data_IF_698410707000
#
_entry.id   IF_698410707000
#
_cell.length_a   1.000
_cell.length_b   1.000
_cell.length_c   1.000
_cell.angle_alpha   90.00
_cell.angle_beta   90.00
_cell.angle_gamma   90.00
#
_symmetry.space_group_name_H-M   'P 1'
#
loop_
_entity.id
_entity.type
_entity.pdbx_description
1 polymer ?
#
# COMPACT_ATOMS: atom_id res chain seq x y z
N UNK A 1 -20.08 -45.09 15.85
CA UNK A 1 -20.20 -43.98 14.90
C UNK A 1 -19.19 -44.32 13.43
N UNK A 2 -20.33 -44.02 12.12
CA UNK A 2 -19.57 -44.23 11.22
C UNK A 2 -18.63 -43.71 10.48
N UNK A 3 -17.17 -43.97 11.09
CA UNK A 3 -16.18 -43.24 10.30
C UNK A 3 -16.64 -42.81 9.17
N UNK A 4 -16.23 -41.06 9.02
CA UNK A 4 -16.29 -40.53 8.39
C UNK A 4 -15.01 -40.48 7.08
N UNK A 5 -15.11 -40.74 5.42
CA UNK A 5 -13.71 -40.22 4.61
C UNK A 5 -13.60 -39.10 4.50
N UNK A 6 -12.37 -38.88 5.60
CA UNK A 6 -12.05 -37.12 4.94
C UNK A 6 -11.52 -36.96 3.81
N UNK A 7 -11.38 -38.31 3.05
CA UNK A 7 -11.07 -37.61 1.73
C UNK A 7 -11.55 -37.02 0.66
N UNK A 8 -13.32 -37.11 1.28
CA UNK A 8 -14.62 -36.74 0.80
C UNK A 8 -14.52 -34.71 1.15
N UNK A 9 -13.64 -34.55 1.87
CA UNK A 9 -13.63 -32.86 2.35
C UNK A 9 -12.73 -31.96 1.34
N UNK A 10 -11.96 -33.22 0.67
CA UNK A 10 -11.08 -32.36 -0.33
C UNK A 10 -11.78 -31.40 -0.91
N UNK A 11 -12.90 -31.19 -1.70
CA UNK A 11 -13.50 -29.66 -2.71
C UNK A 11 -13.93 -28.79 -1.51
N UNK A 12 -14.25 -29.11 -0.42
CA UNK A 12 -14.70 -28.12 0.33
C UNK A 12 -13.24 -27.33 1.05
N UNK A 13 -12.74 -28.11 1.47
CA UNK A 13 -11.17 -27.46 2.30
C UNK A 13 -10.56 -26.85 1.10
N UNK A 14 -10.41 -27.47 -0.32
CA UNK A 14 -9.54 -26.13 -1.34
C UNK A 14 -10.43 -24.96 -1.38
N UNK A 15 -11.60 -25.04 -1.38
CA UNK A 15 -12.86 -23.57 -1.56
C UNK A 15 -12.41 -23.09 -0.32
N UNK A 16 -12.20 -23.27 1.26
CA UNK A 16 -11.73 -22.69 2.22
C UNK A 16 -10.34 -21.50 2.27
N UNK A 17 -9.53 -22.80 1.66
CA UNK A 17 -8.33 -22.52 1.67
C UNK A 17 -8.18 -21.37 0.40
N UNK A 18 -8.98 -21.55 -0.54
CA UNK A 18 -9.04 -20.15 -1.68
C UNK A 18 -9.77 -19.14 -1.19
N UNK A 19 -10.13 -18.74 -0.29
CA UNK A 19 -11.10 -17.33 0.18
C UNK A 19 -10.86 -16.85 1.37
N UNK A 20 -9.96 -17.99 2.14
CA UNK A 20 -9.38 -17.89 3.76
C UNK A 20 -7.97 -17.63 3.38
N UNK A 21 -7.20 -16.56 4.07
CA UNK A 21 -6.07 -16.51 4.34
C UNK A 21 -5.50 -17.43 5.10
N UNK A 22 -5.33 -18.81 4.64
CA UNK A 22 -4.63 -19.73 5.22
C UNK A 22 -3.28 -19.95 6.21
N UNK A 23 -2.87 -18.88 6.38
CA UNK A 23 -1.87 -18.67 7.67
C UNK A 23 -2.44 -18.07 8.68
N UNK A 24 -3.29 -18.08 8.64
CA UNK A 24 -4.50 -17.69 9.99
C UNK A 24 -5.29 -18.13 10.62
N UNK A 25 -5.82 -18.93 9.41
CA UNK A 25 -6.83 -20.10 10.01
C UNK A 25 -6.22 -21.22 11.03
N UNK A 26 -5.88 -21.30 12.74
CA UNK A 26 -5.70 -22.71 13.12
C UNK A 26 -6.27 -23.77 12.85
N UNK A 27 -6.01 -25.40 13.06
CA UNK A 27 -6.41 -26.34 12.32
C UNK A 27 -8.13 -26.87 13.33
N UNK A 28 -7.61 -25.85 14.31
CA UNK A 28 -8.76 -26.17 15.20
C UNK A 28 -10.02 -24.62 14.89
N UNK A 29 -10.43 -24.19 13.99
CA UNK A 29 -10.95 -23.62 13.69
C UNK A 29 -11.33 -23.68 11.59
N UNK A 30 -10.81 -24.96 11.23
CA UNK A 30 -10.42 -25.38 9.84
C UNK A 30 -11.68 -26.36 10.77
N UNK A 31 -11.09 -27.11 11.32
CA UNK A 31 -12.03 -28.21 11.59
C UNK A 31 -13.27 -27.76 12.93
N UNK A 32 -13.82 -26.99 13.17
CA UNK A 32 -14.55 -26.17 13.34
C UNK A 32 -15.87 -25.95 12.42
N UNK A 33 -15.00 -25.30 11.13
CA UNK A 33 -16.28 -24.68 9.59
C UNK A 33 -16.36 -26.33 9.14
N UNK A 34 -15.34 -27.17 9.09
CA UNK A 34 -16.09 -28.10 8.15
C UNK A 34 -16.79 -29.10 9.02
N UNK A 35 -16.74 -29.51 10.29
CA UNK A 35 -17.38 -30.04 10.98
C UNK A 35 -19.10 -29.06 10.72
N UNK A 36 -19.33 -27.78 11.12
CA UNK A 36 -20.32 -27.10 10.80
C UNK A 36 -20.91 -27.22 9.15
N UNK A 37 -20.47 -27.95 8.22
CA UNK A 37 -20.68 -27.81 6.88
C UNK A 37 -20.98 -29.27 6.90
N UNK A 38 -20.54 -29.88 7.49
CA UNK A 38 -21.18 -31.50 7.23
C UNK A 38 -21.25 -31.67 7.85
N UNK A 39 -22.27 -31.56 9.43
CA UNK A 39 -23.06 -31.81 10.56
C UNK A 39 -22.16 -32.96 10.65
N UNK A 40 -20.95 -33.45 11.08
CA UNK A 40 -20.51 -34.33 11.62
C UNK A 40 -19.38 -33.76 12.07
N UNK A 41 -19.22 -35.02 13.51
CA UNK A 41 -18.20 -34.30 14.48
C UNK A 41 -16.75 -35.28 13.89
N UNK A 42 -16.18 -34.36 13.75
CA UNK A 42 -14.36 -34.90 12.94
C UNK A 42 -13.26 -34.65 13.88
N UNK A 43 -13.85 -34.94 15.31
CA UNK A 43 -12.80 -34.66 16.94
C UNK A 43 -11.89 -36.33 16.99
N UNK A 44 -12.19 -36.91 16.21
CA UNK A 44 -11.59 -38.38 15.78
C UNK A 44 -11.13 -38.54 14.79
N UNK A 45 -10.81 -37.87 14.17
CA UNK A 45 -10.39 -38.14 12.43
C UNK A 45 -9.34 -36.79 12.43
N UNK A 46 -9.09 -36.03 13.51
CA UNK A 46 -8.09 -34.75 13.38
C UNK A 46 -6.71 -35.19 12.50
N UNK A 47 -5.82 -36.23 13.17
CA UNK A 47 -4.67 -35.98 12.62
C UNK A 47 -4.80 -36.53 10.84
N UNK A 48 -5.67 -36.71 10.74
CA UNK A 48 -5.77 -37.09 9.44
C UNK A 48 -6.10 -36.24 8.46
N UNK A 49 -7.72 -35.26 8.86
CA UNK A 49 -7.81 -33.91 8.02
C UNK A 49 -6.77 -32.83 8.63
N UNK A 50 -6.03 -33.20 9.42
CA UNK A 50 -4.93 -31.88 9.32
C UNK A 50 -3.94 -32.33 8.17
N UNK A 51 -3.33 -33.65 8.26
CA UNK A 51 -2.35 -33.77 7.36
C UNK A 51 -3.11 -33.98 5.73
N UNK A 52 -4.40 -34.16 5.86
CA UNK A 52 -4.95 -33.58 4.11
C UNK A 52 -4.77 -32.05 3.76
N UNK A 53 -5.15 -31.62 4.95
CA UNK A 53 -5.05 -29.70 4.86
C UNK A 53 -3.67 -29.20 4.43
N UNK A 54 -2.59 -29.76 5.39
CA UNK A 54 -1.18 -29.46 4.96
C UNK A 54 -0.57 -29.81 3.23
N UNK A 55 -1.21 -31.03 3.08
CA UNK A 55 -1.13 -30.95 1.30
C UNK A 55 -1.49 -30.32 0.63
N UNK A 56 -3.08 -30.42 1.00
CA UNK A 56 -3.60 -29.00 -0.18
C UNK A 56 -3.24 -27.57 -0.11
N UNK A 57 -2.67 -27.29 0.69
CA UNK A 57 -2.00 -25.66 1.08
C UNK A 57 -1.01 -25.91 0.46
N UNK A 58 -0.19 -26.98 0.17
CA UNK A 58 0.98 -27.63 -0.41
C UNK A 58 1.29 -27.20 -1.68
N UNK A 59 0.15 -28.50 -2.13
CA UNK A 59 -0.09 -28.06 -3.63
C UNK A 59 -0.70 -26.79 -4.12
N UNK A 60 -1.67 -26.51 -3.44
CA UNK A 60 -2.29 -24.80 -4.18
C UNK A 60 -0.97 -23.98 -4.15
N UNK A 61 -0.09 -23.56 -3.00
CA UNK A 61 1.12 -22.44 -3.05
C UNK A 61 1.52 -23.47 -4.34
N UNK A 62 2.12 -24.45 -4.61
CA UNK A 62 2.52 -24.68 -5.89
C UNK A 62 2.05 -24.45 -7.11
N UNK A 63 0.78 -25.20 -7.17
CA UNK A 63 0.25 -24.31 -8.59
C UNK A 63 0.34 -22.60 -8.79
N UNK A 64 0.33 -21.88 -7.84
CA UNK A 64 -0.04 -20.70 -8.01
C UNK A 64 1.52 -19.80 -8.55
N UNK A 65 2.74 -20.64 -7.72
CA UNK A 65 4.16 -20.71 -8.21
C UNK A 65 4.06 -20.97 -9.83
N UNK A 66 3.70 -21.93 -10.69
CA UNK A 66 3.05 -22.36 -11.51
C UNK A 66 2.54 -21.73 -12.03
N UNK A 67 1.56 -20.89 -11.98
CA UNK A 67 0.75 -20.62 -12.74
C UNK A 67 1.60 -18.58 -12.91
N UNK A 68 2.00 -18.01 -12.00
CA UNK A 68 3.12 -16.83 -11.76
C UNK A 68 4.05 -17.21 -12.53
N UNK A 69 4.76 -18.41 -12.27
CA UNK A 69 5.79 -18.40 -13.44
C UNK A 69 5.50 -18.18 -14.98
N UNK A 70 4.15 -18.83 -15.49
CA UNK A 70 4.09 -18.98 -16.73
C UNK A 70 3.74 -17.38 -17.08
N UNK A 71 2.59 -16.44 -16.78
CA UNK A 71 2.37 -15.32 -17.03
C UNK A 71 3.41 -14.39 -17.02
N UNK A 72 4.50 -14.86 -15.83
CA UNK A 72 6.15 -13.57 -15.91
C UNK A 72 6.66 -14.21 -17.45
N UNK A 73 7.03 -15.38 -17.58
CA UNK A 73 7.60 -15.64 -19.22
C UNK A 73 6.50 -15.07 -20.15
N UNK A 74 5.01 -15.37 -20.16
CA UNK A 74 4.32 -14.64 -21.40
C UNK A 74 4.66 -13.24 -21.43
N UNK A 75 4.60 -12.26 -20.03
CA UNK A 75 4.55 -11.27 -19.89
C UNK A 75 6.12 -10.71 -20.06
N UNK A 76 6.96 -11.19 -20.12
CA UNK A 76 8.31 -11.07 -20.74
C UNK A 76 8.45 -11.18 -22.08
N UNK A 77 8.28 -12.35 -22.60
CA UNK A 77 7.87 -13.03 -23.82
C UNK A 77 7.24 -11.04 -24.88
N UNK A 78 6.10 -10.78 -24.04
CA UNK A 78 5.20 -9.75 -25.03
C UNK A 78 5.61 -8.13 -24.93
N UNK A 79 6.58 -8.27 -23.83
CA UNK A 79 7.33 -7.09 -23.27
C UNK A 79 8.58 -6.99 -24.50
N UNK A 80 9.29 -8.33 -25.04
CA UNK A 80 10.44 -8.43 -25.74
C UNK A 80 9.82 -8.35 -26.95
N UNK A 81 8.18 -8.51 -27.86
CA UNK A 81 8.00 -8.62 -28.95
C UNK A 81 7.42 -7.05 -29.03
N UNK A 82 7.08 -6.19 -28.16
CA UNK A 82 6.81 -4.66 -28.16
C UNK A 82 8.35 -4.17 -28.26
N UNK A 83 9.31 -4.19 -27.56
CA UNK A 83 10.31 -3.97 -27.93
C UNK A 83 11.10 -4.08 -28.97
N UNK A 84 11.01 -4.89 -29.50
CA UNK A 84 11.76 -5.18 -31.56
C UNK A 84 10.50 -4.17 -32.64
N UNK A 85 9.22 -4.47 -31.78
CA UNK A 85 8.33 -3.64 -33.01
C UNK A 85 8.55 -2.16 -32.91
N UNK A 86 9.02 -1.31 -31.62
CA UNK A 86 9.82 0.45 -31.40
C UNK A 86 10.53 0.44 -31.81
N UNK A 87 11.57 -0.75 -31.73
CA UNK A 87 12.77 -0.70 -32.19
C UNK A 87 12.62 -0.86 -33.79
N UNK A 88 11.81 -1.55 -34.72
CA UNK A 88 12.16 -1.08 -35.73
C UNK A 88 11.20 0.39 -36.03
N UNK A 89 10.27 0.58 -35.33
CA UNK A 89 9.25 1.79 -35.37
C UNK A 89 10.61 3.12 -35.73
N UNK A 90 11.09 2.89 -34.81
CA UNK A 90 12.84 4.09 -34.82
C UNK A 90 13.59 4.08 -35.82
N UNK A 91 14.11 2.59 -36.58
CA UNK A 91 14.47 2.85 -37.08
C UNK A 91 14.34 3.09 -38.75
N UNK A 92 12.96 2.97 -38.94
CA UNK A 92 12.08 3.58 -40.00
C UNK A 92 11.78 5.11 -39.93
N UNK A 93 11.61 5.60 -38.35
CA UNK A 93 11.70 6.89 -38.40
C UNK A 93 13.23 8.24 -38.77
N UNK A 94 14.30 7.14 -38.66
CA UNK A 94 15.76 7.82 -38.16
C UNK A 94 16.69 6.91 -39.12
N UNK A 95 16.24 6.96 -40.38
CA UNK A 95 17.16 5.81 -41.30
C UNK A 95 18.71 5.89 -41.27
N UNK A 96 19.23 7.44 -40.45
CA UNK A 96 20.27 7.72 -41.10
C UNK A 96 21.68 7.12 -39.46
N UNK A 97 20.28 6.78 -38.75
CA UNK A 97 21.27 6.44 -37.44
C UNK A 97 21.48 4.70 -37.35
N UNK A 98 22.41 4.21 -37.70
CA UNK A 98 22.86 2.66 -37.09
C UNK A 98 22.56 2.68 -36.22
N UNK A 99 22.09 0.79 -36.27
CA UNK A 99 21.71 0.50 -34.80
C UNK A 99 22.31 0.58 -33.51
N UNK A 100 23.94 0.98 -33.46
CA UNK A 100 24.27 1.21 -32.35
C UNK A 100 23.95 2.44 -31.96
N UNK A 101 23.72 3.67 -33.09
CA UNK A 101 23.19 4.87 -32.63
C UNK A 101 22.02 5.19 -32.06
N UNK A 102 21.29 4.41 -32.42
CA UNK A 102 19.76 4.13 -32.08
C UNK A 102 19.43 3.80 -30.66
N UNK A 103 20.26 2.73 -30.21
CA UNK A 103 20.21 2.05 -28.75
C UNK A 103 20.83 3.11 -27.96
N UNK A 104 21.97 4.09 -28.06
CA UNK A 104 22.81 4.73 -27.71
C UNK A 104 22.27 5.69 -26.86
N UNK A 105 20.77 6.62 -28.03
CA UNK A 105 19.98 7.32 -27.84
C UNK A 105 19.01 6.92 -26.72
N UNK A 106 18.23 6.25 -27.04
CA UNK A 106 17.29 5.88 -26.41
C UNK A 106 18.06 5.22 -24.63
N UNK A 107 19.31 4.85 -24.43
CA UNK A 107 19.59 4.24 -23.59
C UNK A 107 19.69 6.05 -22.40
N UNK A 108 19.87 6.79 -23.58
CA UNK A 108 20.23 8.52 -23.22
C UNK A 108 19.04 9.14 -22.21
N UNK A 109 17.91 8.54 -23.00
CA UNK A 109 16.41 9.74 -22.52
C UNK A 109 16.05 8.34 -21.66
N UNK A 110 16.45 7.15 -21.25
CA UNK A 110 15.45 6.47 -20.52
C UNK A 110 15.94 5.89 -18.86
N UNK A 111 17.16 6.95 -18.56
CA UNK A 111 17.18 7.68 -17.15
C UNK A 111 17.96 8.76 -16.73
N UNK A 112 17.65 9.76 -16.89
CA UNK A 112 18.27 10.48 -15.92
C UNK A 112 19.10 10.42 -14.41
N UNK A 113 20.49 10.33 -14.30
CA UNK A 113 20.86 9.95 -13.48
C UNK A 113 20.68 10.39 -12.33
N UNK A 114 19.68 9.17 -11.15
CA UNK A 114 19.03 10.28 -10.37
C UNK A 114 19.61 10.88 -9.09
N UNK A 115 21.14 10.50 -9.27
CA UNK A 115 22.23 10.75 -8.36
C UNK A 115 23.47 11.76 -9.33
N UNK A 116 23.22 12.61 -10.24
CA UNK A 116 24.44 13.29 -10.98
C UNK A 116 23.86 14.70 -10.43
N UNK A 117 22.98 15.15 -9.95
CA UNK A 117 22.36 16.46 -9.79
C UNK A 117 22.25 16.65 -8.53
N UNK A 118 21.88 15.87 -7.50
CA UNK A 118 21.82 16.41 -6.21
C UNK A 118 22.73 17.36 -5.91
N UNK A 119 23.08 18.40 -6.58
CA UNK A 119 23.86 20.17 -6.15
C UNK A 119 23.08 19.80 -4.84
N UNK A 120 24.16 20.23 -4.08
CA UNK A 120 23.56 21.18 -2.70
C UNK A 120 22.45 21.97 -2.84
N UNK A 121 21.21 21.61 -2.29
CA UNK A 121 19.62 22.37 -2.10
C UNK A 121 20.50 24.21 -2.40
N UNK A 122 20.10 24.74 -3.33
CA UNK A 122 20.40 26.64 -3.24
C UNK A 122 19.45 26.98 -2.11
N UNK A 123 19.75 27.58 -1.31
CA UNK A 123 19.06 28.19 -0.33
C UNK A 123 19.15 29.36 -0.63
N UNK A 124 17.67 30.19 -0.45
CA UNK A 124 17.21 31.48 -0.82
C UNK A 124 16.94 32.27 0.68
N UNK A 125 16.96 33.48 0.33
CA UNK A 125 16.34 34.77 1.50
C UNK A 125 15.29 35.01 0.96
N UNK A 126 13.93 34.60 1.74
CA UNK A 126 12.65 35.24 1.33
C UNK A 126 11.94 36.06 1.61
N UNK A 127 11.70 36.99 0.90
CA UNK A 127 10.83 37.77 0.76
C UNK A 127 9.94 38.21 2.11
N UNK A 128 9.89 39.32 3.22
CA UNK A 128 9.35 39.17 4.25
C UNK A 128 7.73 38.53 3.82
N UNK A 129 7.20 39.11 2.93
CA UNK A 129 5.24 38.51 3.02
C UNK A 129 5.66 36.84 3.12
N UNK A 130 6.42 36.46 2.38
CA UNK A 130 6.86 34.84 2.74
C UNK A 130 7.46 34.00 3.65
N UNK A 131 8.12 35.05 4.39
CA UNK A 131 9.24 34.42 5.36
C UNK A 131 8.06 34.34 6.66
N UNK A 132 7.10 35.59 6.51
CA UNK A 132 5.92 35.35 8.06
C UNK A 132 4.81 34.21 7.09
N UNK A 133 4.76 34.06 6.28
CA UNK A 133 4.11 32.73 5.86
C UNK A 133 4.63 31.54 6.45
N UNK A 134 5.68 31.64 6.31
CA UNK A 134 6.40 29.97 6.65
C UNK A 134 7.25 29.96 8.44
N UNK A 135 7.28 31.46 8.70
CA UNK A 135 7.99 31.28 10.06
C UNK A 135 9.58 30.82 9.93
N UNK A 136 10.12 31.15 8.56
CA UNK A 136 11.38 30.96 8.50
C UNK A 136 11.72 32.13 7.72
N UNK A 137 13.26 32.85 7.61
CA UNK A 137 14.02 33.94 6.54
C UNK A 137 14.57 33.71 5.50
N UNK A 138 14.81 31.75 5.76
CA UNK A 138 15.75 30.74 4.72
C UNK A 138 15.47 29.53 4.50
N UNK A 139 15.41 29.69 3.56
CA UNK A 139 14.62 28.17 2.93
C UNK A 139 15.26 27.52 1.39
N UNK A 140 15.15 26.31 0.85
CA UNK A 140 14.83 26.18 -0.14
C UNK A 140 13.50 25.79 -1.06
N UNK A 141 13.85 26.19 -2.07
CA UNK A 141 12.90 26.39 -3.49
C UNK A 141 11.62 25.58 -2.81
N UNK A 142 12.12 23.89 -2.63
CA UNK A 142 10.90 23.04 -2.86
C UNK A 142 10.64 22.66 -1.61
N UNK A 143 11.32 23.30 -0.65
CA UNK A 143 10.44 23.13 1.04
C UNK A 143 9.13 24.24 0.92
N UNK A 144 9.56 25.27 0.38
CA UNK A 144 8.92 26.78 0.46
C UNK A 144 7.63 26.01 -0.63
N UNK A 145 7.36 25.05 -1.90
CA UNK A 145 6.98 25.04 -2.22
C UNK A 145 5.86 23.70 -1.90
N UNK A 146 6.56 22.72 -1.04
CA UNK A 146 5.83 21.96 -0.55
C UNK A 146 4.96 22.32 0.67
N UNK A 147 5.47 23.12 1.94
CA UNK A 147 4.91 23.90 2.43
C UNK A 147 3.35 24.39 2.01
N UNK A 148 3.28 25.29 0.88
CA UNK A 148 2.27 26.04 0.49
C UNK A 148 1.04 24.95 0.02
N UNK A 149 1.71 23.76 -0.36
CA UNK A 149 1.07 23.09 -0.89
C UNK A 149 0.47 21.91 0.04
N UNK A 150 0.79 21.78 1.69
CA UNK A 150 0.53 21.41 2.57
C UNK A 150 -0.72 22.21 2.56
N UNK A 151 -0.30 23.39 2.94
CA UNK A 151 -1.26 24.21 3.67
C UNK A 151 -2.30 24.66 2.98
N UNK A 152 -2.34 24.17 1.26
CA UNK A 152 -3.71 24.45 0.66
C UNK A 152 -4.75 23.13 0.40
N UNK A 153 -4.03 22.11 0.91
CA UNK A 153 -4.63 20.71 0.95
C UNK A 153 -5.41 20.43 2.67
N UNK A 154 -4.46 20.65 3.53
CA UNK A 154 -5.11 21.18 5.27
C UNK A 154 -5.99 21.59 5.07
N UNK A 155 -6.39 23.05 4.71
CA UNK A 155 -7.29 24.12 4.48
C UNK A 155 -8.02 24.00 3.61
N UNK A 156 -7.97 22.57 2.87
CA UNK A 156 -9.08 22.66 1.77
C UNK A 156 -9.43 23.34 0.65
N UNK A 157 -8.19 24.40 0.48
CA UNK A 157 -8.38 25.66 -0.14
C UNK A 157 -8.70 25.39 -2.21
N UNK A 158 -8.61 24.34 -2.36
CA UNK A 158 -9.11 23.73 -3.69
C UNK A 158 -10.56 24.26 -4.04
N UNK A 159 -10.64 24.60 -5.09
CA UNK A 159 -11.98 24.51 -5.96
C UNK A 159 -12.88 23.31 -6.38
N UNK A 160 -14.24 23.11 -5.03
CA UNK A 160 -14.75 21.61 -5.67
C UNK A 160 -14.84 21.38 -6.64
N UNK A 161 -15.99 22.90 -7.97
CA UNK A 161 -16.05 22.31 -8.68
C UNK A 161 -14.73 22.11 -10.01
N UNK A 162 -13.76 22.89 -9.36
CA UNK A 162 -12.58 22.98 -10.24
C UNK A 162 -11.03 23.03 -9.60
N UNK A 163 -10.81 21.28 -9.46
CA UNK A 163 -9.65 21.08 -8.57
C UNK A 163 -8.18 21.74 -8.98
N UNK A 164 -8.02 22.24 -10.31
CA UNK A 164 -6.94 23.34 -11.21
C UNK A 164 -7.08 24.63 -10.01
N UNK A 165 -7.96 25.01 -9.72
CA UNK A 165 -8.44 26.23 -9.06
C UNK A 165 -8.20 26.22 -7.81
N UNK A 166 -7.26 27.48 -7.02
CA UNK A 166 -7.39 27.45 -5.79
C UNK A 166 -7.94 28.75 -5.51
N UNK A 167 -8.63 28.37 -4.34
CA UNK A 167 -9.53 30.08 -3.88
C UNK A 167 -8.55 30.02 -2.26
N UNK A 168 -7.54 31.07 -2.53
CA UNK A 168 -6.98 31.27 -1.59
C UNK A 168 -7.67 32.21 -0.07
N UNK A 169 -7.44 31.89 0.80
CA UNK A 169 -7.73 32.66 2.32
C UNK A 169 -6.92 33.31 2.68
N UNK A 170 -7.25 34.69 3.33
CA UNK A 170 -6.83 36.09 3.56
C UNK A 170 -5.26 35.63 3.70
N UNK A 171 -4.81 34.96 4.15
CA UNK A 171 -3.22 34.69 4.58
C UNK A 171 -2.16 34.23 3.25
N UNK A 172 -3.07 33.15 2.54
CA UNK A 172 -2.60 33.04 1.42
C UNK A 172 -2.28 33.85 -0.12
N UNK A 173 -3.76 34.47 0.56
CA UNK A 173 -3.75 35.51 -0.70
C UNK A 173 -2.72 36.95 -0.63
N UNK A 174 -2.55 36.72 0.72
CA UNK A 174 -1.41 38.32 1.17
C UNK A 174 -0.18 37.71 0.25
N UNK A 175 -0.02 36.30 0.36
CA UNK A 175 1.54 36.29 -0.64
C UNK A 175 1.43 36.09 -2.09
N UNK A 176 0.37 35.52 -2.73
CA UNK A 176 0.27 34.88 -4.09
C UNK A 176 -1.19 36.72 -4.43
N UNK A 177 -2.36 35.63 -4.49
CA UNK A 177 -3.53 35.99 -5.46
C UNK A 177 -4.96 35.51 -4.58
N UNK A 178 -5.92 36.04 -4.63
CA UNK A 178 -7.47 35.25 -4.16
C UNK A 178 -7.32 33.94 -5.12
N UNK A 179 -7.04 34.12 -6.55
CA UNK A 179 -7.53 32.76 -7.33
C UNK A 179 -6.78 32.60 -8.02
N UNK A 180 -5.75 31.16 -8.04
CA UNK A 180 -5.03 31.09 -8.95
C UNK A 180 -5.07 29.64 -9.30
N UNK A 181 -4.32 28.93 -10.72
CA UNK A 181 -4.36 28.10 -11.29
C UNK A 181 -3.44 27.43 -10.02
N UNK A 182 -2.70 26.31 -10.55
CA UNK A 182 -1.92 24.77 -9.96
C UNK A 182 -0.60 25.33 -10.32
N UNK A 183 -0.25 25.60 -11.29
CA UNK A 183 1.11 26.22 -11.42
C UNK A 183 1.54 27.49 -11.09
N UNK A 184 0.67 28.25 -11.19
CA UNK A 184 1.18 29.90 -10.28
C UNK A 184 1.67 29.44 -9.58
N UNK A 185 1.92 28.92 -8.46
CA UNK A 185 3.26 28.97 -7.13
C UNK A 185 4.13 29.17 -7.81
N UNK A 186 4.61 27.97 -8.79
CA UNK A 186 5.96 27.44 -9.38
C UNK A 186 6.52 28.69 -10.06
N UNK A 187 5.87 29.54 -10.89
CA UNK A 187 5.91 30.83 -11.82
C UNK A 187 6.35 31.72 -11.03
N UNK A 188 5.39 32.03 -10.00
CA UNK A 188 5.58 32.87 -9.21
C UNK A 188 6.76 33.37 -7.94
N UNK A 189 7.39 31.80 -7.65
CA UNK A 189 8.02 32.03 -6.36
C UNK A 189 9.73 32.74 -6.98
N UNK A 190 9.74 32.74 -7.80
CA UNK A 190 10.87 33.55 -8.39
C UNK A 190 11.16 34.96 -8.02
N UNK A 191 9.78 36.01 -7.96
CA UNK A 191 9.77 36.88 -7.30
C UNK A 191 10.11 36.87 -5.91
N UNK A 192 9.48 35.87 -5.12
CA UNK A 192 9.91 35.79 -3.75
C UNK A 192 10.83 35.47 -3.45
N UNK A 193 12.40 35.19 -3.97
CA UNK A 193 13.48 34.25 -3.95
C UNK A 193 14.61 35.30 -4.25
N UNK A 194 15.41 35.96 -3.23
CA UNK A 194 16.56 36.15 -3.45
C UNK A 194 17.62 35.23 -2.98
N UNK A 195 18.59 34.96 -4.19
CA UNK A 195 19.81 34.41 -4.21
C UNK A 195 20.88 34.73 -3.09
N UNK A 196 21.59 33.81 -2.04
CA UNK A 196 22.41 33.98 -1.15
C UNK A 196 23.37 33.77 -1.68
N UNK A 197 24.50 34.94 -2.37
CA UNK A 197 25.66 34.33 -2.78
C UNK A 197 26.81 33.59 -1.70
N UNK A 198 27.23 32.99 -1.79
CA UNK A 198 27.81 32.00 -1.42
C UNK A 198 29.22 32.76 -0.75
N UNK A 199 29.14 33.80 0.01
CA UNK A 199 30.64 33.62 0.54
C UNK A 199 30.97 32.85 1.11
N UNK A 200 31.72 31.77 1.11
CA UNK A 200 32.10 30.14 1.62
C UNK A 200 32.26 30.50 3.01
N UNK A 201 31.76 29.68 4.30
CA UNK A 201 31.16 29.13 5.19
C UNK A 201 30.27 27.87 5.36
N UNK A 202 31.21 26.95 4.70
CA UNK A 202 30.20 25.75 4.65
C UNK A 202 29.73 25.31 5.77
N UNK A 203 28.85 25.36 6.83
CA UNK A 203 27.82 25.07 7.40
C UNK A 203 27.57 23.55 7.07
N UNK A 204 28.23 22.10 7.43
CA UNK A 204 27.76 21.23 7.65
C UNK A 204 26.91 21.19 8.43
N UNK A 205 25.58 20.78 8.28
CA UNK A 205 24.50 20.54 9.36
C UNK A 205 24.76 19.17 10.26
N UNK A 206 25.55 19.14 10.77
CA UNK A 206 25.85 18.24 11.96
C UNK A 206 24.39 18.68 12.96
N UNK A 207 23.89 17.61 13.19
CA UNK A 207 22.21 17.43 14.34
C UNK A 207 21.22 17.62 13.77
N UNK A 208 20.23 16.64 13.25
CA UNK A 208 19.40 16.17 13.65
C UNK A 208 18.83 14.71 13.68
N UNK A 209 19.50 13.64 13.99
CA UNK A 209 19.10 12.56 14.22
C UNK A 209 20.02 11.74 15.51
N UNK A 210 20.07 11.60 16.27
CA UNK A 210 20.11 10.20 17.50
C UNK A 210 20.15 10.84 18.68
N UNK A 211 18.96 10.48 19.26
CA UNK A 211 18.49 10.45 20.72
C UNK A 211 18.99 8.57 21.02
N UNK A 212 20.29 8.21 21.27
CA UNK A 212 19.93 7.05 21.88
C UNK A 212 19.98 7.36 23.33
N UNK A 213 19.20 6.42 23.50
CA UNK A 213 18.83 6.21 25.58
C UNK A 213 19.31 4.41 25.66
N UNK A 214 20.71 4.50 26.05
CA UNK A 214 21.22 3.39 26.46
C UNK A 214 20.47 2.74 28.15
N UNK A 215 19.64 2.31 28.47
CA UNK A 215 20.15 1.55 29.14
C UNK A 215 19.67 0.05 29.20
N UNK A 216 21.17 -0.23 29.49
CA UNK A 216 20.97 -1.80 29.87
C UNK A 216 20.56 -2.03 31.39
N UNK A 217 19.89 -2.55 31.39
CA UNK A 217 20.42 -4.10 32.99
C UNK A 217 18.50 -5.41 32.40
N UNK A 218 19.34 -6.27 32.86
CA UNK A 218 18.31 -7.65 33.04
C UNK A 218 16.47 -6.94 33.16
N UNK A 219 16.14 -7.77 32.91
CA UNK A 219 15.22 -9.32 33.53
C UNK A 219 14.57 -10.52 31.88
N UNK A 220 14.98 -11.54 32.39
CA UNK A 220 14.94 -12.85 31.76
C UNK A 220 13.68 -13.35 32.08
N UNK A 221 12.82 -13.12 32.37
CA UNK A 221 11.79 -14.09 32.35
C UNK A 221 10.28 -13.49 32.21
N UNK A 222 9.69 -13.97 31.10
CA UNK A 222 8.60 -13.70 30.98
C UNK A 222 7.37 -14.20 29.28
N UNK A 223 8.55 -14.72 28.75
CA UNK A 223 7.76 -15.47 27.42
C UNK A 223 6.55 -16.77 27.96
N UNK A 224 6.21 -17.17 28.96
CA UNK A 224 5.39 -17.72 29.49
C UNK A 224 4.09 -17.08 29.62
N UNK A 225 3.70 -15.83 29.59
CA UNK A 225 2.20 -15.45 29.73
C UNK A 225 1.86 -14.88 28.39
N UNK A 226 2.42 -14.85 27.43
CA UNK A 226 1.97 -14.54 26.32
C UNK A 226 0.93 -15.74 25.43
N UNK A 227 1.17 -16.85 25.61
CA UNK A 227 0.69 -18.19 25.46
C UNK A 227 -0.53 -18.18 26.25
N UNK A 228 -0.56 -17.92 27.00
CA UNK A 228 -1.83 -18.00 28.10
C UNK A 228 -3.09 -17.41 27.23
N UNK A 229 -2.80 -15.86 26.96
CA UNK A 229 -3.98 -14.52 26.52
C UNK A 229 -4.55 -15.40 24.85
N UNK A 230 -3.40 -15.57 24.35
CA UNK A 230 -4.07 -16.46 22.85
C UNK A 230 -4.88 -17.67 23.12
N UNK A 231 -4.93 -18.43 24.00
CA UNK A 231 -5.82 -19.73 24.45
C UNK A 231 -7.18 -19.30 25.14
N UNK A 232 -7.09 -17.81 25.67
CA UNK A 232 -8.05 -17.54 26.30
C UNK A 232 -9.48 -17.00 25.23
N UNK A 233 -8.72 -15.93 24.04
CA UNK A 233 -9.40 -15.24 22.86
C UNK A 233 -9.91 -16.59 21.68
N UNK A 234 -9.52 -17.73 21.87
CA UNK A 234 -9.97 -18.43 20.97
C UNK A 234 -11.22 -19.42 21.74
N UNK A 235 -11.41 -19.48 23.01
CA UNK A 235 -12.59 -20.11 24.11
C UNK A 235 -13.61 -19.03 23.75
N UNK A 236 -13.20 -17.46 23.87
CA UNK A 236 -14.20 -16.42 23.28
C UNK A 236 -15.20 -16.59 22.08
N UNK A 237 -14.13 -16.60 21.11
CA UNK A 237 -14.47 -17.24 19.31
C UNK A 237 -15.81 -18.07 19.24
N UNK A 238 -15.11 -19.53 19.97
CA UNK A 238 -15.97 -20.83 19.62
C UNK A 238 -17.18 -20.30 20.20
N UNK A 239 -17.99 -20.10 21.64
CA UNK A 239 -18.82 -19.36 22.49
C UNK A 239 -19.91 -18.20 21.35
N UNK A 240 -19.18 -17.40 20.93
CA UNK A 240 -19.99 -16.72 19.93
C UNK A 240 -20.46 -17.11 19.01
N UNK A 241 -19.87 -18.49 17.72
CA UNK A 241 -20.20 -18.84 16.68
C UNK A 241 -21.45 -19.78 17.17
N UNK A 242 -21.17 -20.88 18.41
CA UNK A 242 -22.13 -21.34 18.63
C UNK A 242 -23.46 -20.58 19.19
N UNK A 243 -23.17 -19.87 19.81
CA UNK A 243 -24.69 -19.15 20.02
C UNK A 243 -25.18 -18.43 18.98
N UNK A 244 -24.70 -18.10 17.86
CA UNK A 244 -25.23 -17.08 16.79
C UNK A 244 -26.26 -18.19 15.61
N UNK A 245 -25.10 -19.99 16.02
CA UNK A 245 -25.49 -20.97 15.50
C UNK A 245 -27.05 -21.18 15.77
N UNK A 246 -26.73 -21.08 17.42
CA UNK A 246 -28.20 -21.54 17.97
C UNK A 246 -29.15 -20.75 18.33
N UNK A 247 -29.09 -19.51 17.82
CA UNK A 247 -30.41 -17.99 17.57
C UNK A 247 -30.90 -18.82 16.13
N UNK A 248 -29.99 -18.70 15.22
CA UNK A 248 -30.15 -19.28 13.91
C UNK A 248 -30.90 -20.67 13.66
N UNK A 249 -31.24 -21.51 14.54
CA UNK A 249 -31.53 -23.03 14.27
C UNK A 249 -32.57 -22.39 15.51
N UNK A 250 -32.65 -21.72 16.60
CA UNK A 250 -34.47 -21.67 17.04
C UNK A 250 -35.30 -20.72 16.54
N UNK A 251 -35.45 -20.40 15.60
CA UNK A 251 -35.95 -19.41 14.89
C UNK A 251 -36.12 -20.30 13.29
N UNK A 252 -36.48 -21.64 13.28
CA UNK A 252 -36.87 -21.57 11.26
C UNK A 252 -38.26 -20.99 10.99
N UNK A 253 -37.58 -20.31 10.18
CA UNK A 253 -39.04 -19.54 9.51
C UNK A 253 -39.94 -19.04 9.84
N UNK A 254 -39.90 -17.74 9.14
CA UNK A 254 -40.18 -16.78 8.05
C UNK A 254 -41.48 -15.88 7.73
N UNK A 255 -40.80 -15.10 7.06
CA UNK A 255 -41.58 -14.05 6.36
C UNK A 255 -41.22 -13.22 4.92
N UNK A 256 -41.12 -13.86 3.97
CA UNK A 256 -41.39 -13.05 2.79
C UNK A 256 -42.69 -12.75 3.08
N UNK A 257 -42.71 -11.04 2.93
CA UNK A 257 -43.70 -10.58 2.48
C UNK A 257 -43.71 -10.06 1.09
N UNK A 258 -43.48 -9.94 -0.10
CA UNK A 258 -43.54 -9.75 -1.16
C UNK A 258 -45.08 -9.31 -1.28
N UNK A 259 -45.87 -7.72 -1.15
CA UNK A 259 -46.87 -7.67 -1.28
C UNK A 259 -47.52 -6.12 -1.22
N UNK A 260 -46.80 -5.26 -2.31
CA UNK A 260 -47.92 -4.49 -3.43
C UNK A 260 -49.16 -3.57 -2.32
N UNK A 261 -49.06 -2.34 -2.54
CA UNK A 261 -50.65 -1.29 -3.02
C UNK A 261 -49.54 -0.25 -2.34
N UNK A 262 -49.90 1.05 -3.65
CA UNK A 262 -50.57 1.78 -4.05
C UNK A 262 -50.37 2.90 -2.78
N UNK A 263 -49.69 4.13 -2.79
CA UNK A 263 -50.81 5.44 -3.28
C UNK A 263 -49.33 5.96 -3.66
#
# INVERSE_FOLDING_TARGET
MAKYDVSQLTPTIDAIIRVSDMNVLSMRRLRLVLSAIVNTNLSGEKDELHKLVLERIQLMQQQEKKQKSKVDRNSEKFKRELDKENLIMAQRLNPGWGKKGLVGHVKKRAKPDANKNRGAKKLYKLHPILAEFMNKDVSDRFEITKEVWRYIKDKNLQNPANRREIIADSKLAKVFKERFDMFFIAKKMGDYLIPLEEDGERVSDEDEQEEAIDEDDDDDEDQDQEEEEEEEEDENFGEHIAEQIEADMKNPTGEAIVKSEFK
#
